data_IF_022145286673
#
_entry.id   IF_022145286673
#
_cell.length_a   1.000
_cell.length_b   1.000
_cell.length_c   1.000
_cell.angle_alpha   90.00
_cell.angle_beta   90.00
_cell.angle_gamma   90.00
#
_symmetry.space_group_name_H-M   'P 1'
#
loop_
_entity.id
_entity.type
_entity.pdbx_description
1 polymer ?
#
# COMPACT_ATOMS: atom_id res chain seq x y z
N UNK A 1 5.76 -31.96 -57.13
CA UNK A 1 4.57 -30.78 -56.29
C UNK A 1 5.23 -30.94 -55.11
N UNK A 2 6.29 -29.85 -54.56
CA UNK A 2 6.72 -29.30 -53.16
C UNK A 2 5.87 -28.44 -52.24
N UNK A 3 4.81 -29.30 -51.54
CA UNK A 3 3.88 -28.12 -50.61
C UNK A 3 4.51 -27.48 -49.74
N UNK A 4 5.15 -26.11 -49.55
CA UNK A 4 5.55 -25.48 -48.84
C UNK A 4 4.45 -25.06 -47.59
N UNK A 5 4.65 -26.20 -46.56
CA UNK A 5 4.12 -25.79 -45.21
C UNK A 5 4.83 -24.55 -44.90
N UNK A 6 4.18 -23.37 -44.43
CA UNK A 6 4.56 -22.07 -44.16
C UNK A 6 4.25 -22.35 -42.79
N UNK A 7 4.57 -22.95 -41.65
CA UNK A 7 4.25 -22.91 -40.01
C UNK A 7 3.95 -21.56 -39.67
N UNK A 8 3.31 -21.15 -39.48
CA UNK A 8 3.15 -19.61 -39.19
C UNK A 8 3.53 -19.72 -37.61
N UNK A 9 4.37 -19.54 -36.88
CA UNK A 9 4.80 -19.78 -35.39
C UNK A 9 4.22 -18.49 -35.02
N UNK A 10 3.01 -18.35 -34.92
CA UNK A 10 2.53 -17.36 -34.02
C UNK A 10 2.89 -17.31 -33.07
N UNK A 11 3.50 -16.79 -32.80
CA UNK A 11 4.67 -15.88 -31.41
C UNK A 11 3.24 -15.24 -30.41
N UNK A 12 2.41 -16.06 -29.32
CA UNK A 12 1.80 -15.32 -28.32
C UNK A 12 2.79 -15.17 -27.46
N UNK A 13 3.10 -13.31 -27.39
CA UNK A 13 3.36 -12.92 -26.69
C UNK A 13 2.23 -12.57 -25.81
N UNK A 14 2.07 -13.90 -24.85
CA UNK A 14 1.62 -13.50 -23.48
C UNK A 14 1.86 -11.95 -23.10
N UNK A 15 1.31 -10.86 -22.85
CA UNK A 15 1.72 -9.59 -21.98
C UNK A 15 1.10 -10.09 -21.01
N UNK A 16 2.43 -10.53 -20.12
CA UNK A 16 2.37 -10.65 -18.58
C UNK A 16 1.79 -9.59 -18.31
N UNK A 17 0.17 -9.02 -18.01
CA UNK A 17 -0.24 -7.70 -17.05
C UNK A 17 0.47 -8.15 -15.61
N UNK A 18 1.57 -7.36 -15.22
CA UNK A 18 2.00 -7.95 -14.05
C UNK A 18 1.13 -6.79 -13.27
N UNK A 19 0.00 -7.63 -12.60
CA UNK A 19 -0.98 -7.08 -11.39
C UNK A 19 -0.18 -6.19 -10.37
N UNK A 20 -1.06 -4.86 -9.92
CA UNK A 20 0.12 -3.99 -8.95
C UNK A 20 -0.35 -4.74 -7.74
N UNK A 21 0.70 -4.58 -6.74
CA UNK A 21 0.16 -5.15 -5.44
C UNK A 21 0.61 -3.93 -4.80
N UNK A 22 -0.49 -3.87 -3.47
CA UNK A 22 -0.63 -2.92 -2.75
C UNK A 22 0.35 -3.66 -1.04
N UNK A 23 0.94 -2.52 -0.35
CA UNK A 23 1.57 -2.40 0.71
C UNK A 23 1.38 -1.95 1.71
N UNK A 24 0.77 -1.88 2.98
CA UNK A 24 -0.02 -1.12 3.94
C UNK A 24 0.82 -1.18 5.43
N UNK A 25 2.09 -0.50 5.49
CA UNK A 25 2.02 -0.74 6.97
C UNK A 25 1.81 0.64 7.80
N UNK A 26 2.13 -0.03 9.07
CA UNK A 26 1.27 0.52 9.99
C UNK A 26 2.60 0.61 11.36
N UNK A 27 2.39 2.27 11.28
CA UNK A 27 3.77 2.53 12.36
C UNK A 27 3.59 3.45 13.56
N UNK A 28 4.05 3.14 14.03
CA UNK A 28 4.17 4.42 15.40
C UNK A 28 5.34 5.45 15.46
N UNK A 29 4.66 6.84 15.32
CA UNK A 29 6.00 7.96 15.29
C UNK A 29 5.43 8.44 16.85
N UNK A 30 7.14 7.93 17.32
CA UNK A 30 7.48 9.06 18.49
C UNK A 30 9.00 9.75 18.85
N UNK A 31 8.60 10.50 19.74
CA UNK A 31 9.93 11.45 20.18
C UNK A 31 10.32 11.18 20.99
N UNK A 32 10.50 9.93 21.89
CA UNK A 32 10.86 9.25 22.64
C UNK A 32 12.36 8.26 22.44
N UNK A 33 12.89 8.21 22.67
CA UNK A 33 14.84 7.54 22.55
C UNK A 33 14.63 6.31 21.88
N UNK A 34 14.12 6.22 20.75
CA UNK A 34 13.89 4.53 20.16
C UNK A 34 14.40 4.89 19.00
N UNK A 35 15.26 3.43 18.43
CA UNK A 35 15.66 3.44 16.77
C UNK A 35 14.83 3.16 16.01
N UNK A 36 15.08 4.42 14.99
CA UNK A 36 13.59 3.81 13.97
C UNK A 36 13.88 2.52 13.49
N UNK A 37 13.26 1.82 12.89
CA UNK A 37 12.57 0.77 12.55
C UNK A 37 14.08 0.53 11.15
N UNK A 38 14.76 -0.27 10.65
CA UNK A 38 15.37 -0.73 9.78
C UNK A 38 14.74 -0.85 8.19
N UNK A 39 13.95 -1.34 8.54
CA UNK A 39 12.68 -1.62 7.38
C UNK A 39 11.83 -0.17 7.15
N UNK A 40 12.16 1.12 7.96
CA UNK A 40 11.80 1.79 7.46
C UNK A 40 12.36 3.69 6.72
N UNK A 41 13.63 2.92 6.28
CA UNK A 41 14.54 3.88 5.64
C UNK A 41 14.37 4.17 4.65
N UNK A 42 13.70 3.87 3.52
CA UNK A 42 13.10 4.19 2.67
C UNK A 42 12.18 5.10 2.29
N UNK A 43 11.27 5.18 3.75
CA UNK A 43 10.54 6.23 4.23
C UNK A 43 10.79 7.32 5.11
N UNK A 44 11.74 7.40 5.87
CA UNK A 44 12.03 7.72 6.99
C UNK A 44 12.05 9.13 7.02
N UNK A 45 13.10 10.09 5.74
CA UNK A 45 12.85 11.00 5.89
C UNK A 45 11.40 11.67 4.76
N UNK A 46 10.81 11.28 4.38
CA UNK A 46 9.65 11.67 4.17
C UNK A 46 8.33 11.97 5.56
N UNK A 47 8.45 10.77 6.39
CA UNK A 47 8.34 10.35 7.73
C UNK A 47 8.63 11.83 8.63
N UNK A 48 9.42 11.97 8.60
CA UNK A 48 10.39 13.52 9.35
C UNK A 48 9.49 14.23 8.90
N UNK A 49 9.70 14.53 7.48
CA UNK A 49 8.55 15.89 7.26
C UNK A 49 7.93 15.68 7.17
N UNK A 50 6.90 15.07 7.06
CA UNK A 50 5.25 15.13 6.97
C UNK A 50 4.51 15.15 8.35
N UNK A 51 5.33 15.05 9.53
CA UNK A 51 4.53 14.29 10.68
C UNK A 51 5.82 14.76 11.63
N UNK A 52 6.68 15.09 11.70
CA UNK A 52 7.83 15.90 12.71
C UNK A 52 8.06 15.36 13.56
N UNK A 53 8.17 13.90 13.74
CA UNK A 53 8.47 12.46 14.93
C UNK A 53 9.91 12.69 14.45
N UNK A 54 10.88 12.01 15.36
CA UNK A 54 11.85 11.76 15.08
C UNK A 54 12.22 9.97 14.89
N UNK A 55 11.62 9.71 15.80
CA UNK A 55 11.60 8.22 15.61
C UNK A 55 10.32 7.16 15.25
N UNK A 56 10.40 6.24 14.37
CA UNK A 56 9.47 5.41 13.80
C UNK A 56 8.98 3.73 13.94
N UNK A 57 8.36 3.07 14.11
CA UNK A 57 8.17 1.82 14.50
C UNK A 57 7.56 1.23 13.43
N UNK A 58 8.02 -0.07 12.82
CA UNK A 58 6.72 -0.84 12.36
C UNK A 58 6.10 -1.69 13.25
N UNK A 59 4.85 -1.34 13.70
CA UNK A 59 3.87 -2.48 14.25
C UNK A 59 2.81 -3.56 13.32
N UNK A 60 3.17 -3.27 12.32
CA UNK A 60 2.59 -4.53 11.13
C UNK A 60 2.86 -3.88 9.96
N UNK A 61 2.85 -4.82 8.61
CA UNK A 61 3.15 -4.80 7.54
C UNK A 61 2.31 -5.77 6.94
N UNK A 62 0.87 -5.57 5.84
CA UNK A 62 0.42 -6.25 5.11
C UNK A 62 0.35 -6.21 3.63
N UNK A 63 0.81 -7.29 2.46
CA UNK A 63 0.62 -7.25 0.78
C UNK A 63 -0.27 -7.59 0.34
N UNK A 64 -0.74 -7.33 -0.53
CA UNK A 64 -2.23 -8.16 -1.52
C UNK A 64 -1.72 -7.95 -2.89
N UNK A 65 -1.87 -9.02 -3.94
CA UNK A 65 -1.62 -8.32 -5.56
C UNK A 65 -3.54 -7.83 -5.46
N UNK A 66 -3.66 -6.75 -6.32
CA UNK A 66 -4.68 -6.16 -6.65
C UNK A 66 -5.47 -6.48 -7.66
N UNK A 67 -6.69 -6.88 -7.59
CA UNK A 67 -7.73 -7.55 -8.52
C UNK A 67 -9.04 -6.61 -8.38
N UNK A 68 -9.29 -5.65 -9.43
CA UNK A 68 -10.39 -4.68 -9.89
C UNK A 68 -12.06 -5.59 -8.77
N UNK A 69 -13.01 -4.47 -8.09
CA UNK A 69 -14.05 -5.15 -7.69
C UNK A 69 -13.49 -6.01 -6.37
N UNK A 70 -12.64 -6.51 -6.02
CA UNK A 70 -12.61 -7.14 -4.98
C UNK A 70 -12.18 -6.34 -3.41
N UNK A 71 -13.03 -6.09 -2.41
CA UNK A 71 -12.18 -6.09 -0.96
C UNK A 71 -11.33 -6.72 -0.66
N UNK A 72 -10.05 -6.28 -0.55
CA UNK A 72 -9.02 -6.70 0.53
C UNK A 72 -9.40 -6.70 1.90
N UNK A 73 -9.52 -7.10 2.80
CA UNK A 73 -9.09 -7.03 3.97
C UNK A 73 -7.84 -7.37 4.74
N UNK A 74 -6.93 -6.50 5.07
CA UNK A 74 -5.57 -6.08 5.54
C UNK A 74 -5.54 -6.18 7.03
N UNK A 75 -5.24 -7.26 7.81
CA UNK A 75 -4.99 -7.16 9.32
C UNK A 75 -3.50 -7.05 9.98
N UNK A 76 -3.37 -5.43 10.19
CA UNK A 76 -2.11 -4.92 10.33
C UNK A 76 -1.84 -5.07 12.06
N UNK A 77 -2.14 -5.76 13.25
CA UNK A 77 -2.06 -5.94 14.09
C UNK A 77 -3.01 -5.17 15.24
N UNK A 78 -2.90 -5.29 16.55
CA UNK A 78 -3.08 -4.06 17.44
C UNK A 78 -4.92 -3.82 17.01
N UNK A 79 -5.69 -4.19 16.40
CA UNK A 79 -6.78 -3.92 16.09
C UNK A 79 -6.93 -2.83 14.78
N UNK A 80 -6.03 -2.86 14.30
CA UNK A 80 -6.05 -1.87 13.43
C UNK A 80 -6.30 -2.98 11.79
N UNK A 81 -7.16 -2.82 11.16
CA UNK A 81 -7.25 -3.15 9.75
C UNK A 81 -7.74 -2.11 8.52
N UNK A 82 -7.16 -2.58 7.76
CA UNK A 82 -7.29 -1.28 6.56
C UNK A 82 -7.93 -2.67 5.32
N UNK A 83 -9.35 -1.59 4.74
CA UNK A 83 -10.46 -2.49 3.92
C UNK A 83 -9.90 -1.50 2.55
N UNK A 84 -9.12 -2.43 1.35
CA UNK A 84 -8.82 -1.85 0.12
C UNK A 84 -10.07 -2.49 -1.21
N UNK A 85 -10.17 -1.58 -1.88
CA UNK A 85 -11.24 -2.16 -2.89
C UNK A 85 -10.87 -1.48 -4.24
N UNK A 86 -10.26 -2.26 -4.79
CA UNK A 86 -9.35 -1.55 -6.15
C UNK A 86 -10.91 -1.13 -6.88
N UNK A 87 -10.94 0.37 -8.00
CA UNK A 87 -12.07 0.07 -8.71
C UNK A 87 -11.75 0.26 -10.15
N UNK A 88 -10.69 1.27 -10.44
CA UNK A 88 -9.74 1.61 -11.63
C UNK A 88 -8.07 1.41 -11.88
N UNK A 89 -8.25 1.85 -12.84
CA UNK A 89 -6.68 1.89 -13.37
C UNK A 89 -6.57 2.88 -15.04
N UNK A 90 -6.25 3.17 -15.05
CA UNK A 90 -5.52 4.66 -15.43
C UNK A 90 -4.57 5.03 -15.80
N UNK A 91 -3.23 5.02 -16.85
CA UNK A 91 -1.79 5.18 -16.58
C UNK A 91 -1.19 5.39 -15.54
N UNK A 92 -1.10 4.16 -14.98
CA UNK A 92 -0.68 3.69 -13.81
C UNK A 92 -0.94 4.79 -12.91
N UNK A 93 -1.85 5.02 -12.85
CA UNK A 93 -2.65 5.75 -11.76
C UNK A 93 -4.06 4.75 -10.92
N UNK A 94 -3.92 4.39 -9.69
CA UNK A 94 -5.06 3.52 -9.46
C UNK A 94 -6.06 4.03 -8.46
N UNK A 95 -7.13 4.26 -9.02
CA UNK A 95 -8.24 4.46 -7.86
C UNK A 95 -8.92 2.98 -7.06
N UNK A 96 -8.80 3.73 -5.78
CA UNK A 96 -9.26 2.80 -4.63
C UNK A 96 -10.05 3.08 -3.70
N UNK A 97 -11.32 2.99 -3.19
CA UNK A 97 -11.70 2.86 -2.07
C UNK A 97 -10.90 2.13 -0.68
N UNK A 98 -10.58 3.05 0.34
CA UNK A 98 -9.75 2.93 1.37
C UNK A 98 -10.80 3.20 2.59
N UNK A 99 -10.59 1.99 3.42
CA UNK A 99 -11.10 2.20 4.89
C UNK A 99 -9.85 2.08 5.98
N UNK A 100 -10.01 2.33 6.88
CA UNK A 100 -8.76 2.25 8.23
C UNK A 100 -9.64 2.24 9.51
N UNK A 101 -9.71 1.17 10.21
CA UNK A 101 -10.48 1.22 11.13
C UNK A 101 -9.53 0.51 12.17
N UNK A 102 -9.83 1.19 13.71
CA UNK A 102 -9.71 0.12 15.34
C UNK A 102 -10.71 -0.11 15.38
N UNK A 103 -10.48 -1.45 15.68
CA UNK A 103 -12.24 -2.33 16.13
C UNK A 103 -13.25 -1.93 15.45
N UNK A 104 -14.28 -1.37 16.46
CA UNK A 104 -15.34 -0.86 15.51
C UNK A 104 -15.53 0.26 14.88
N UNK A 105 -14.81 1.34 15.28
CA UNK A 105 -14.48 2.59 15.17
C UNK A 105 -14.02 2.73 13.23
N UNK A 106 -14.41 3.68 12.30
CA UNK A 106 -13.92 3.70 11.28
C UNK A 106 -13.16 5.42 11.58
N UNK A 107 -11.79 5.08 11.14
CA UNK A 107 -10.49 5.93 11.43
C UNK A 107 -10.80 7.37 10.24
N UNK A 108 -10.56 6.26 9.11
CA UNK A 108 -10.48 6.92 7.38
C UNK A 108 -11.69 6.10 6.89
N UNK A 109 -12.19 6.69 6.26
CA UNK A 109 -13.03 6.35 4.86
C UNK A 109 -12.97 6.87 3.59
N UNK A 110 -12.83 6.76 2.68
CA UNK A 110 -12.03 7.77 1.36
C UNK A 110 -11.49 6.97 0.09
N UNK A 111 -11.58 7.44 -0.58
CA UNK A 111 -11.57 7.19 -2.21
C UNK A 111 -10.25 7.86 -2.43
N UNK A 112 -9.50 7.00 -2.85
CA UNK A 112 -7.87 7.99 -3.17
C UNK A 112 -7.30 7.50 -4.47
N UNK A 113 -6.06 8.25 -5.31
CA UNK A 113 -5.38 7.77 -6.77
C UNK A 113 -4.32 7.99 -6.16
N UNK A 114 -3.77 6.91 -6.51
CA UNK A 114 -2.26 6.35 -6.18
C UNK A 114 -1.38 5.72 -7.60
N UNK A 115 -0.26 6.83 -8.08
CA UNK A 115 0.30 6.15 -9.03
C UNK A 115 0.98 5.24 -8.51
N UNK A 116 1.73 4.19 -9.47
CA UNK A 116 2.47 2.89 -8.88
C UNK A 116 3.72 3.58 -8.47
N UNK A 117 4.48 3.28 -7.45
CA UNK A 117 5.71 3.50 -6.66
C UNK A 117 5.43 4.77 -5.70
N UNK A 118 4.22 5.11 -5.54
CA UNK A 118 4.34 6.21 -4.58
C UNK A 118 3.24 5.55 -3.62
N UNK A 119 3.75 6.76 -2.06
CA UNK A 119 3.12 6.66 -1.27
C UNK A 119 2.33 7.42 -0.62
N UNK A 120 1.25 6.63 -0.01
CA UNK A 120 -0.05 7.26 0.75
C UNK A 120 0.58 7.15 2.09
N UNK A 121 0.45 8.33 2.90
CA UNK A 121 0.56 8.76 3.76
C UNK A 121 -0.97 9.45 4.67
N UNK A 122 -1.29 8.62 5.76
CA UNK A 122 -2.68 9.19 6.77
C UNK A 122 -2.18 9.09 8.00
N UNK A 123 -2.37 10.43 8.61
CA UNK A 123 -1.95 10.59 10.12
C UNK A 123 -3.63 9.85 11.44
N UNK A 124 -3.08 9.01 11.99
CA UNK A 124 -4.58 8.12 12.58
C UNK A 124 -4.63 8.66 14.15
N UNK A 125 -4.70 7.72 14.84
CA UNK A 125 -4.96 8.01 16.11
C UNK A 125 -3.74 8.49 16.98
N UNK A 126 -3.71 9.23 18.33
CA UNK A 126 -2.68 9.78 19.72
C UNK A 126 -2.48 8.40 19.74
N UNK A 127 -1.75 8.19 20.91
CA UNK A 127 -1.06 6.95 21.60
C UNK A 127 -0.42 7.57 22.63
N UNK A 128 -0.92 8.12 23.65
CA UNK A 128 -0.37 9.49 24.82
C UNK A 128 0.27 10.56 23.96
N UNK A 129 1.67 10.78 23.96
CA UNK A 129 2.42 11.80 22.98
C UNK A 129 2.51 11.15 21.70
N UNK A 130 2.52 9.90 21.52
CA UNK A 130 2.95 9.42 20.25
C UNK A 130 1.62 9.45 19.19
N UNK A 131 1.83 9.01 17.77
CA UNK A 131 0.82 8.54 17.14
C UNK A 131 1.32 7.53 16.25
N UNK A 132 -0.31 7.46 15.89
CA UNK A 132 -0.05 6.21 14.94
C UNK A 132 -0.19 6.94 13.30
N UNK A 133 0.48 6.41 12.30
CA UNK A 133 0.77 6.35 11.01
C UNK A 133 0.05 5.29 9.88
N UNK A 134 -0.48 5.19 8.75
CA UNK A 134 -0.82 4.43 7.74
C UNK A 134 -0.18 5.04 6.55
N UNK A 135 0.80 3.81 6.71
CA UNK A 135 1.44 4.10 5.24
C UNK A 135 1.14 3.09 4.04
N UNK A 136 0.26 3.32 2.92
CA UNK A 136 0.00 2.81 1.69
C UNK A 136 1.04 3.21 0.55
N UNK A 137 1.39 2.12 -0.11
CA UNK A 137 2.21 2.20 -1.01
C UNK A 137 1.87 1.14 -2.08
N UNK A 138 1.95 1.81 -3.25
CA UNK A 138 1.49 0.98 -4.41
C UNK A 138 2.79 0.47 -4.86
N UNK A 139 2.98 -1.12 -5.70
CA UNK A 139 4.25 -1.54 -6.63
C UNK A 139 3.43 -1.99 -7.73
N UNK A 140 4.46 -2.59 -8.39
CA UNK A 140 4.54 -3.27 -9.69
C UNK A 140 4.53 -4.60 -9.19
#
# INVERSE_FOLDING_TARGET
MRSLLVALLALLVAGSTQAASIEARLIRASNDKKVTDPSLRDIEPRLKRRFGYEYYQLLGVQQEVLREHKTYRLNLGEGFVVFVTPKSTSQRMHEMDLEWTSGKASLVKTTVKIAEGNHLFIKGPGVGDDWIVLVVTLRE
#
